data_IF_543566484015
#
_entry.id   IF_543566484015
#
_cell.length_a   1.000
_cell.length_b   1.000
_cell.length_c   1.000
_cell.angle_alpha   90.00
_cell.angle_beta   90.00
_cell.angle_gamma   90.00
#
_symmetry.space_group_name_H-M   'P 1'
#
loop_
_entity.id
_entity.type
_entity.pdbx_description
1 polymer ?
#
# COMPACT_ATOMS: atom_id res chain seq x y z
N UNK A 1 -33.95 -6.71 5.68
CA UNK A 1 -32.73 -7.38 5.67
C UNK A 1 -32.13 -6.75 3.81
N UNK A 2 -30.90 -6.29 3.73
CA UNK A 2 -30.48 -6.00 2.03
C UNK A 2 -29.28 -6.71 2.39
N UNK A 3 -29.05 -7.59 1.27
CA UNK A 3 -27.84 -8.24 0.47
C UNK A 3 -27.37 -7.44 -0.86
N UNK A 4 -26.76 -6.56 0.01
CA UNK A 4 -25.82 -5.65 -1.36
C UNK A 4 -24.63 -6.54 -1.58
N UNK A 5 -24.97 -7.64 -2.64
CA UNK A 5 -23.68 -8.11 -3.77
C UNK A 5 -23.83 -7.26 -5.07
N UNK A 6 -23.08 -6.50 -5.29
CA UNK A 6 -22.56 -6.18 -7.09
C UNK A 6 -21.40 -6.69 -7.13
N UNK A 7 -21.44 -7.79 -8.16
CA UNK A 7 -20.99 -8.87 -8.73
C UNK A 7 -20.24 -7.59 -9.79
N UNK A 8 -18.74 -7.60 -9.74
CA UNK A 8 -17.78 -6.61 -10.71
C UNK A 8 -17.44 -7.40 -12.01
N UNK A 9 -18.10 -7.38 -13.17
CA UNK A 9 -18.51 -7.75 -14.60
C UNK A 9 -16.51 -7.37 -14.66
N UNK A 10 -16.17 -6.79 -14.63
CA UNK A 10 -14.81 -6.25 -15.01
C UNK A 10 -13.70 -7.39 -13.64
N UNK A 11 -14.28 -7.48 -12.42
CA UNK A 11 -13.70 -8.33 -11.69
C UNK A 11 -13.17 -9.60 -12.20
N UNK A 12 -14.32 -10.12 -12.96
CA UNK A 12 -14.32 -11.73 -13.48
C UNK A 12 -13.15 -11.56 -14.34
N UNK A 13 -12.90 -11.05 -15.37
CA UNK A 13 -12.61 -10.61 -16.65
C UNK A 13 -10.59 -10.30 -16.04
N UNK A 14 -10.61 -9.53 -15.40
CA UNK A 14 -9.35 -9.73 -14.47
C UNK A 14 -8.99 -10.50 -13.87
N UNK A 15 -9.56 -11.53 -13.17
CA UNK A 15 -9.19 -12.49 -12.44
C UNK A 15 -8.01 -13.47 -13.52
N UNK A 16 -8.61 -13.98 -14.75
CA UNK A 16 -7.40 -14.68 -15.51
C UNK A 16 -6.20 -13.85 -15.71
N UNK A 17 -6.08 -12.77 -15.09
CA UNK A 17 -4.85 -11.92 -15.63
C UNK A 17 -4.14 -11.96 -14.34
N UNK A 18 -4.57 -11.88 -13.32
CA UNK A 18 -3.92 -11.37 -11.80
C UNK A 18 -2.31 -11.85 -11.55
N UNK A 19 -2.28 -13.34 -11.79
CA UNK A 19 -1.46 -14.13 -11.92
C UNK A 19 -0.29 -13.39 -12.88
N UNK A 20 -0.60 -12.77 -13.70
CA UNK A 20 0.33 -12.06 -14.94
C UNK A 20 0.82 -10.98 -14.37
N UNK A 21 -0.32 -9.98 -13.89
CA UNK A 21 -0.12 -9.14 -13.71
C UNK A 21 1.11 -9.27 -11.95
N UNK A 22 0.90 -10.12 -11.08
CA UNK A 22 1.80 -10.39 -9.94
C UNK A 22 3.08 -10.49 -10.57
N UNK A 23 3.59 -11.29 -11.72
CA UNK A 23 4.49 -12.17 -11.85
C UNK A 23 5.30 -10.85 -12.43
N UNK A 24 4.70 -9.63 -12.52
CA UNK A 24 5.17 -8.66 -13.58
C UNK A 24 5.50 -7.71 -13.13
N UNK A 25 5.01 -7.36 -12.06
CA UNK A 25 4.25 -5.93 -11.11
C UNK A 25 5.48 -6.27 -10.23
N UNK A 26 6.16 -5.20 -10.06
CA UNK A 26 6.98 -4.31 -8.55
C UNK A 26 6.55 -3.46 -7.83
N UNK A 27 6.57 -3.53 -6.85
CA UNK A 27 5.82 -2.50 -5.61
C UNK A 27 7.29 -1.25 -5.81
N UNK A 28 6.59 -0.08 -5.96
CA UNK A 28 7.45 0.59 -6.14
C UNK A 28 7.29 1.29 -4.78
N UNK A 29 8.33 1.35 -3.51
CA UNK A 29 7.80 1.86 -2.45
C UNK A 29 8.66 2.96 -2.08
N UNK A 30 8.93 3.87 -2.85
CA UNK A 30 9.80 4.84 -2.96
C UNK A 30 10.63 5.09 -4.76
N UNK A 31 11.65 6.36 -4.24
CA UNK A 31 12.21 6.64 -5.66
C UNK A 31 13.31 6.10 -5.78
N UNK A 32 14.00 4.98 -5.34
CA UNK A 32 15.37 4.92 -5.06
C UNK A 32 16.37 5.62 -4.25
N UNK A 33 15.96 6.92 -3.61
CA UNK A 33 17.08 6.82 -2.55
C UNK A 33 16.51 7.12 -1.02
N UNK A 34 14.90 7.12 -1.30
CA UNK A 34 13.96 6.82 0.02
C UNK A 34 13.00 5.99 -0.06
N UNK A 35 12.86 5.44 0.91
CA UNK A 35 11.53 4.66 1.18
C UNK A 35 10.38 5.66 1.81
N UNK A 36 9.13 5.75 0.25
CA UNK A 36 8.30 6.40 0.34
C UNK A 36 7.24 5.29 1.53
N UNK A 37 6.61 6.03 2.86
CA UNK A 37 5.92 4.95 3.55
C UNK A 37 4.47 6.07 3.30
N UNK A 38 3.24 5.31 3.09
CA UNK A 38 2.00 5.70 3.53
C UNK A 38 1.81 6.20 4.51
N UNK A 39 1.49 7.28 4.76
CA UNK A 39 1.32 8.21 6.12
C UNK A 39 -0.47 8.47 5.98
N UNK A 40 -1.23 8.42 5.38
CA UNK A 40 -3.03 7.90 5.15
C UNK A 40 -3.24 7.12 5.92
N UNK A 41 -4.39 7.37 7.04
CA UNK A 41 -4.82 6.49 8.02
C UNK A 41 -6.49 5.49 6.77
N UNK A 42 -5.62 4.31 6.10
CA UNK A 42 -6.58 3.54 5.42
C UNK A 42 -7.50 2.96 6.80
N UNK A 43 -7.12 2.59 7.64
CA UNK A 43 -7.74 2.43 8.94
C UNK A 43 -8.05 3.84 9.57
N UNK A 44 -9.24 4.38 9.43
CA UNK A 44 -9.18 5.24 10.34
C UNK A 44 -9.00 5.54 11.27
N UNK A 45 -8.70 4.66 12.19
CA UNK A 45 -8.00 4.99 13.60
C UNK A 45 -7.10 5.24 13.65
N UNK A 46 -5.88 4.42 12.97
CA UNK A 46 -4.47 4.95 12.79
C UNK A 46 -3.55 4.73 11.56
N UNK A 47 -2.67 5.17 10.80
CA UNK A 47 -1.90 5.76 9.97
C UNK A 47 -1.01 3.66 10.32
N UNK A 48 -0.33 3.46 8.98
CA UNK A 48 0.36 2.13 8.88
C UNK A 48 1.87 2.64 9.87
N UNK A 49 1.95 3.41 9.90
CA UNK A 49 3.34 4.11 10.63
C UNK A 49 2.93 3.69 12.30
N UNK A 50 2.03 4.48 12.62
CA UNK A 50 1.68 4.03 14.14
C UNK A 50 1.51 2.43 14.29
N UNK A 51 1.09 1.99 13.45
CA UNK A 51 0.39 0.02 13.31
C UNK A 51 2.14 -0.53 13.74
N UNK A 52 2.70 0.20 12.76
CA UNK A 52 3.99 -0.71 12.69
C UNK A 52 5.09 -0.21 13.93
N UNK A 53 4.98 0.93 14.73
CA UNK A 53 5.67 1.01 15.52
C UNK A 53 7.31 1.49 15.54
N UNK A 54 7.28 1.86 14.23
CA UNK A 54 8.53 2.78 13.57
C UNK A 54 9.20 3.50 14.27
N UNK A 55 10.40 3.73 15.06
CA UNK A 55 11.36 4.47 15.91
C UNK A 55 11.10 5.81 15.14
N UNK A 56 11.01 6.72 15.61
CA UNK A 56 11.54 7.83 15.31
C UNK A 56 12.88 8.34 15.01
N UNK A 57 13.54 7.67 15.26
CA UNK A 57 15.04 7.99 14.81
C UNK A 57 15.64 7.33 13.79
N UNK A 58 14.74 6.23 13.01
CA UNK A 58 14.96 5.71 11.91
C UNK A 58 14.38 7.29 11.12
N UNK A 59 13.42 7.72 11.66
CA UNK A 59 13.05 8.89 10.57
C UNK A 59 14.49 10.29 10.35
N UNK A 60 15.07 10.22 11.67
CA UNK A 60 16.11 11.30 11.24
C UNK A 60 17.07 10.52 9.93
N UNK A 61 17.12 9.71 9.77
CA UNK A 61 18.33 9.16 8.99
C UNK A 61 18.13 8.72 7.73
N UNK A 62 16.45 9.21 7.46
CA UNK A 62 15.82 9.36 5.83
C UNK A 62 15.75 11.18 5.68
N UNK A 63 15.47 11.92 6.79
CA UNK A 63 15.93 13.30 5.88
C UNK A 63 17.37 14.14 6.06
N UNK A 64 18.16 13.48 6.81
CA UNK A 64 19.23 14.19 6.45
C UNK A 64 20.38 13.73 5.04
N UNK A 65 19.50 13.17 4.24
CA UNK A 65 19.94 13.37 2.45
C UNK A 65 19.35 14.18 1.84
N UNK A 66 18.94 15.45 2.51
CA UNK A 66 18.76 16.72 1.05
C UNK A 66 19.64 17.22 1.81
#
# INVERSE_FOLDING_TARGET
>A
QINYFKPSSIWNGLKGAIKTVENNSRWLIGNGRNIDFWRDCWRADYSLMEAISVDPEIWRCIFLLN
#
